data_IF_410189319998
#
_entry.id   IF_410189319998
#
_cell.length_a   1.000
_cell.length_b   1.000
_cell.length_c   1.000
_cell.angle_alpha   90.00
_cell.angle_beta   90.00
_cell.angle_gamma   90.00
#
_symmetry.space_group_name_H-M   'P 1'
#
loop_
_entity.id
_entity.type
_entity.pdbx_description
1 polymer ?
#
# COMPACT_ATOMS: atom_id res chain seq x y z
N UNK A 1 5.47 19.02 -18.37
CA UNK A 1 5.65 19.23 -17.42
C UNK A 1 5.11 18.47 -15.84
N UNK A 2 5.82 18.33 -14.78
CA UNK A 2 5.18 17.74 -13.78
C UNK A 2 4.32 18.60 -13.21
N UNK A 3 3.22 18.62 -13.27
CA UNK A 3 1.90 19.64 -12.95
C UNK A 3 2.09 19.35 -11.28
N UNK A 4 2.72 20.16 -10.76
CA UNK A 4 2.79 20.14 -9.25
C UNK A 4 1.32 20.64 -8.42
N UNK A 5 1.19 19.82 -7.79
CA UNK A 5 -0.24 19.53 -7.33
C UNK A 5 -0.34 21.14 -5.95
N UNK A 6 -1.59 21.62 -5.72
CA UNK A 6 -1.83 22.85 -5.10
C UNK A 6 -1.98 22.18 -3.45
N UNK A 7 -1.89 23.51 -2.72
CA UNK A 7 -2.00 22.97 -1.03
C UNK A 7 -3.18 22.43 -0.89
N UNK A 8 -4.58 22.81 -1.69
CA UNK A 8 -5.88 22.82 -1.41
C UNK A 8 -6.05 21.20 -2.56
N UNK A 9 -5.50 20.95 -3.52
CA UNK A 9 -5.64 19.37 -3.96
C UNK A 9 -5.27 18.45 -3.28
N UNK A 10 -3.89 18.18 -2.43
CA UNK A 10 -3.22 17.79 -1.80
C UNK A 10 -4.16 17.44 -0.59
N UNK A 11 -4.89 18.61 0.01
CA UNK A 11 -5.99 17.76 0.96
C UNK A 11 -6.96 17.57 0.67
N UNK A 12 -7.99 17.95 -0.86
CA UNK A 12 -8.86 17.17 -1.70
C UNK A 12 -8.22 15.81 -1.11
N UNK A 13 -7.43 15.09 -1.68
CA UNK A 13 -6.67 14.14 -2.09
C UNK A 13 -6.99 13.24 -0.59
N UNK A 14 -6.44 13.84 0.47
CA UNK A 14 -6.46 13.17 2.04
C UNK A 14 -7.89 13.19 2.36
N UNK A 15 -8.83 14.27 2.01
CA UNK A 15 -10.49 13.93 2.56
C UNK A 15 -10.84 12.81 1.35
N UNK A 16 -10.69 12.62 0.49
CA UNK A 16 -11.89 11.79 -0.62
C UNK A 16 -11.98 10.38 -0.51
N UNK A 17 -13.18 10.33 0.78
CA UNK A 17 -13.39 8.86 0.82
C UNK A 17 -14.54 8.68 -0.01
N UNK A 18 -14.74 8.43 -1.42
CA UNK A 18 -15.79 8.54 -1.95
C UNK A 18 -16.60 9.43 -2.20
N UNK A 19 -17.22 10.85 -1.07
CA UNK A 19 -17.73 11.60 -1.89
C UNK A 19 -16.59 12.93 -2.15
N UNK A 20 -17.57 13.44 -3.42
CA UNK A 20 -15.62 14.50 -4.29
C UNK A 20 -16.58 15.81 -3.69
N UNK A 21 -17.54 16.39 -3.14
CA UNK A 21 -18.18 17.29 -2.56
C UNK A 21 -17.40 17.71 -1.37
N UNK A 22 -17.60 16.61 -0.43
CA UNK A 22 -17.75 16.70 1.02
C UNK A 22 -16.31 16.98 0.67
N UNK A 23 -15.40 16.36 0.22
CA UNK A 23 -13.63 16.43 0.52
C UNK A 23 -13.16 17.74 -0.03
N UNK A 24 -14.23 18.21 -1.18
CA UNK A 24 -13.74 19.86 -1.68
C UNK A 24 -13.86 20.45 -0.37
N UNK A 25 -15.58 20.54 -0.04
CA UNK A 25 -15.63 21.73 1.77
C UNK A 25 -14.30 20.88 2.74
N UNK A 26 -13.83 20.03 3.13
CA UNK A 26 -12.66 19.41 3.93
C UNK A 26 -11.63 20.35 3.55
N UNK A 27 -11.23 19.89 2.10
CA UNK A 27 -10.20 20.78 1.43
C UNK A 27 -10.42 22.61 1.67
N UNK A 28 -11.24 22.93 1.74
CA UNK A 28 -11.24 24.53 2.00
C UNK A 28 -11.55 25.00 0.82
N UNK A 29 -12.31 24.46 -0.44
CA UNK A 29 -12.93 24.95 -1.44
C UNK A 29 -14.51 25.97 -0.79
N UNK A 30 -14.53 26.53 -1.33
CA UNK A 30 -16.31 27.36 -1.25
C UNK A 30 -17.25 26.23 -1.37
N UNK A 31 -18.61 26.30 -0.03
CA UNK A 31 -19.29 25.46 -0.16
C UNK A 31 -20.28 25.61 -1.55
N UNK A 32 -20.67 26.56 -2.18
CA UNK A 32 -21.00 27.04 -3.30
C UNK A 32 -20.69 26.58 -4.32
N UNK A 33 -18.86 26.35 -4.58
CA UNK A 33 -18.70 25.61 -6.00
C UNK A 33 -18.03 24.49 -5.60
N UNK A 34 -17.95 23.59 -4.37
CA UNK A 34 -17.59 22.53 -3.55
C UNK A 34 -17.68 21.30 -4.73
N UNK A 35 -19.18 21.22 -4.95
CA UNK A 35 -19.68 19.98 -5.80
C UNK A 35 -18.90 20.39 -7.42
N UNK A 36 -18.97 21.27 -7.93
CA UNK A 36 -18.12 21.18 -9.76
C UNK A 36 -16.75 20.91 -9.18
N UNK A 37 -15.94 21.86 -8.25
CA UNK A 37 -14.63 21.71 -7.59
C UNK A 37 -14.37 20.03 -7.83
N UNK A 38 -15.12 19.18 -6.82
CA UNK A 38 -14.60 17.95 -6.74
C UNK A 38 -14.51 17.32 -7.71
N UNK A 39 -15.69 17.38 -8.74
CA UNK A 39 -15.87 16.91 -9.70
C UNK A 39 -15.02 16.77 -10.82
N UNK A 40 -13.92 18.51 -10.84
CA UNK A 40 -12.85 18.98 -12.07
C UNK A 40 -11.87 18.28 -11.63
N UNK A 41 -11.69 17.82 -10.05
CA UNK A 41 -10.36 17.62 -8.97
C UNK A 41 -10.62 16.19 -9.91
N UNK A 42 -11.51 15.21 -9.46
CA UNK A 42 -11.65 13.94 -9.98
C UNK A 42 -11.61 13.55 -11.81
N UNK A 43 -11.43 14.41 -12.63
CA UNK A 43 -11.20 14.63 -13.82
C UNK A 43 -9.54 14.68 -13.94
N UNK A 44 -8.89 15.21 -12.83
CA UNK A 44 -7.27 15.36 -13.25
C UNK A 44 -6.40 14.35 -13.43
N UNK A 45 -5.87 13.53 -13.58
CA UNK A 45 -5.22 12.29 -14.12
C UNK A 45 -4.41 12.72 -12.68
N UNK A 46 -3.51 13.58 -12.64
CA UNK A 46 -2.45 13.55 -11.45
C UNK A 46 -3.22 13.39 -9.79
N UNK A 47 -4.37 14.01 -9.82
CA UNK A 47 -5.28 13.71 -8.06
C UNK A 47 -5.71 12.36 -8.04
N UNK A 48 -6.30 11.82 -9.37
CA UNK A 48 -6.62 10.60 -9.59
C UNK A 48 -5.72 9.39 -8.93
N UNK A 49 -4.50 9.78 -9.80
CA UNK A 49 -3.42 8.99 -9.18
C UNK A 49 -2.63 8.91 -7.95
N UNK A 50 -2.84 10.20 -7.30
CA UNK A 50 -2.28 10.14 -6.11
C UNK A 50 -3.36 9.48 -4.71
N UNK A 51 -4.76 9.67 -5.29
CA UNK A 51 -5.84 9.23 -4.56
C UNK A 51 -5.50 7.97 -4.30
N UNK A 52 -5.26 6.93 -6.14
CA UNK A 52 -4.97 5.33 -5.93
C UNK A 52 -3.81 5.19 -5.27
N UNK A 53 -2.44 6.11 -4.87
CA UNK A 53 -1.78 5.84 -4.43
C UNK A 53 -1.78 5.87 -2.72
N UNK A 54 -2.53 6.97 -2.24
CA UNK A 54 -2.81 7.11 -0.71
C UNK A 54 -3.65 5.60 -0.66
N UNK A 55 -4.62 5.06 -1.68
CA UNK A 55 -5.50 4.32 -0.94
C UNK A 55 -4.52 2.49 -1.12
N UNK A 56 -3.94 2.72 -1.88
CA UNK A 56 -2.61 1.75 -1.98
C UNK A 56 -1.91 1.31 -0.59
N UNK A 57 -1.52 2.70 -0.59
CA UNK A 57 -0.73 2.58 0.87
C UNK A 57 -1.89 2.31 2.13
N UNK A 58 -2.35 2.87 2.24
CA UNK A 58 -3.42 2.17 3.30
C UNK A 58 -4.46 1.20 3.54
N UNK A 59 -4.46 0.03 2.16
CA UNK A 59 -4.71 -1.46 1.61
C UNK A 59 -3.78 -1.84 2.43
N UNK A 60 -2.57 -1.44 2.20
CA UNK A 60 -1.53 -2.67 3.08
C UNK A 60 -1.46 -3.19 3.84
N UNK A 61 -2.53 -4.97 4.21
CA UNK A 61 -2.92 -5.18 5.38
C UNK A 61 -1.91 -4.96 6.64
N UNK A 62 -2.55 -4.29 7.71
CA UNK A 62 -1.66 -4.35 8.82
C UNK A 62 -1.09 -5.77 9.61
N UNK A 63 -1.51 -7.15 9.34
CA UNK A 63 -0.91 -7.68 9.60
C UNK A 63 -0.96 -8.81 8.63
N UNK A 64 0.23 -9.23 8.41
CA UNK A 64 1.40 -9.55 7.02
C UNK A 64 0.49 -11.69 7.06
N UNK A 65 -0.25 -11.70 5.91
CA UNK A 65 -0.78 -12.74 5.67
C UNK A 65 0.02 -13.75 5.32
N UNK A 66 0.02 -15.13 5.08
CA UNK A 66 0.98 -16.83 4.95
C UNK A 66 1.80 -16.38 3.68
N UNK A 67 0.63 -15.63 2.92
CA UNK A 67 2.18 -15.64 1.66
C UNK A 67 2.38 -14.31 1.42
N UNK A 68 2.50 -13.59 2.17
CA UNK A 68 3.33 -11.97 2.17
C UNK A 68 4.52 -12.35 2.72
N UNK A 69 4.55 -12.87 4.71
CA UNK A 69 5.08 -13.43 5.30
C UNK A 69 6.26 -14.35 3.88
N UNK A 70 5.64 -15.62 3.22
CA UNK A 70 6.84 -15.80 2.53
C UNK A 70 7.24 -15.72 1.32
N UNK A 71 7.10 -14.23 0.66
CA UNK A 71 7.39 -12.99 -0.48
C UNK A 71 8.41 -12.41 0.28
N UNK A 72 8.49 -11.71 1.98
CA UNK A 72 9.19 -11.67 2.36
C UNK A 72 10.43 -12.22 3.15
N UNK A 73 10.19 -13.52 3.33
CA UNK A 73 11.67 -14.33 3.41
C UNK A 73 12.10 -14.26 2.52
N UNK A 74 11.44 -14.88 1.30
CA UNK A 74 12.24 -15.11 -0.17
C UNK A 74 13.12 -13.98 -0.67
N UNK A 75 12.36 -12.80 -0.19
CA UNK A 75 13.07 -11.51 -0.78
C UNK A 75 14.28 -11.22 0.38
N UNK A 76 14.38 -11.40 1.30
CA UNK A 76 15.23 -11.02 2.20
C UNK A 76 16.45 -12.81 2.23
N UNK A 77 16.22 -13.44 1.78
CA UNK A 77 17.48 -14.74 1.41
C UNK A 77 18.44 -14.19 0.04
N UNK A 78 17.68 -13.87 -0.61
CA UNK A 78 17.46 -13.53 -2.34
C UNK A 78 18.50 -11.99 -2.41
N UNK A 79 18.25 -11.21 -1.33
CA UNK A 79 19.36 -10.08 -1.51
C UNK A 79 20.17 -10.32 -1.08
N UNK A 80 20.81 -9.72 -2.18
CA UNK A 80 22.85 -10.60 -1.65
C UNK A 80 23.66 -9.04 -0.67
N UNK A 81 22.83 -7.74 -0.92
CA UNK A 81 23.14 -6.94 0.22
C UNK A 81 23.09 -7.32 1.66
N UNK A 82 22.21 -8.22 1.98
CA UNK A 82 21.75 -8.29 3.43
C UNK A 82 22.76 -9.32 3.91
N UNK A 83 23.24 -9.59 5.21
CA UNK A 83 24.25 -10.47 5.89
C UNK A 83 23.58 -11.64 5.71
N UNK A 84 24.39 -12.81 5.73
CA UNK A 84 24.74 -13.93 5.20
C UNK A 84 23.47 -15.21 6.37
N UNK A 85 24.07 -14.24 7.44
CA UNK A 85 23.21 -15.18 8.23
C UNK A 85 21.80 -15.18 8.74
N UNK A 86 21.37 -13.52 8.26
CA UNK A 86 19.94 -13.24 8.39
C UNK A 86 19.34 -13.86 7.09
N UNK A 87 20.15 -14.27 5.88
CA UNK A 87 19.95 -14.71 4.71
C UNK A 87 19.46 -15.66 4.68
N UNK A 88 20.29 -17.17 5.64
CA UNK A 88 20.02 -17.99 6.17
C UNK A 88 19.21 -18.52 7.14
N UNK A 89 18.50 -16.89 7.77
CA UNK A 89 17.70 -17.91 8.87
C UNK A 89 16.24 -17.43 8.02
N UNK A 90 15.99 -16.34 6.96
CA UNK A 90 15.17 -16.22 6.13
C UNK A 90 14.65 -17.68 5.51
N UNK A 91 15.54 -18.13 4.71
CA UNK A 91 15.71 -19.73 4.10
C UNK A 91 15.06 -20.26 4.94
N UNK A 92 15.73 -20.57 6.08
CA UNK A 92 15.13 -21.30 7.48
C UNK A 92 13.57 -21.17 7.77
N UNK A 93 13.23 -20.02 7.76
CA UNK A 93 11.57 -19.89 8.57
C UNK A 93 10.61 -19.83 6.96
N UNK A 94 11.53 -19.95 5.90
CA UNK A 94 10.54 -20.37 4.77
C UNK A 94 10.19 -22.08 5.09
N UNK A 95 11.21 -22.63 4.61
CA UNK A 95 11.16 -23.75 4.61
C UNK A 95 10.44 -24.72 6.06
N UNK A 96 10.45 -23.96 7.06
CA UNK A 96 9.60 -24.35 8.17
C UNK A 96 8.01 -24.52 7.89
N UNK A 97 7.68 -23.00 7.64
CA UNK A 97 6.01 -22.53 7.23
C UNK A 97 5.82 -23.49 6.24
N UNK A 98 6.53 -23.95 4.90
CA UNK A 98 6.19 -25.28 4.28
C UNK A 98 6.15 -26.63 4.66
N UNK A 99 6.91 -26.72 6.34
CA UNK A 99 6.85 -28.26 6.30
C UNK A 99 8.33 -29.10 6.06
N UNK A 100 9.30 -28.39 5.28
CA UNK A 100 9.97 -29.04 4.93
C UNK A 100 11.22 -30.05 5.55
N UNK A 101 11.18 -29.86 6.88
CA UNK A 101 11.84 -30.07 8.17
C UNK A 101 11.29 -30.94 8.79
N UNK A 102 9.61 -31.38 8.82
CA UNK A 102 9.02 -32.68 9.16
C UNK A 102 9.42 -33.75 9.17
N UNK A 103 10.28 -34.65 10.19
CA UNK A 103 10.40 -36.10 9.55
C UNK A 103 9.02 -36.61 9.67
N UNK A 104 7.95 -37.91 8.71
CA UNK A 104 7.43 -38.67 9.40
C UNK A 104 8.08 -39.29 9.55
N UNK A 105 7.58 -39.33 10.85
CA UNK A 105 7.29 -40.43 11.73
C UNK A 105 6.52 -41.59 11.25
N UNK A 106 7.12 -42.76 10.50
CA UNK A 106 5.89 -43.73 9.71
C UNK A 106 5.85 -44.71 11.05
N UNK A 107 4.90 -44.44 11.53
CA UNK A 107 4.16 -45.37 12.61
C UNK A 107 4.25 -46.87 12.25
N UNK A 108 5.26 -47.75 12.60
CA UNK A 108 5.67 -48.99 12.56
C UNK A 108 3.86 -49.74 12.88
#
# INVERSE_FOLDING_TARGET
MPTRLSHKQKRFIDFYKGNATEAAIEAGYSVKTAYSIGQENLKKPEIIKEIQNRNMRESMPKIANRQQRQEFWSSVMNDVEVDLSVRLRASELLGKSEADFTEKLLEM
#
